data_IF_474542809372
#
_entry.id   IF_474542809372
#
_cell.length_a   1.000
_cell.length_b   1.000
_cell.length_c   1.000
_cell.angle_alpha   90.00
_cell.angle_beta   90.00
_cell.angle_gamma   90.00
#
_symmetry.space_group_name_H-M   'P 1'
#
loop_
_entity.id
_entity.type
_entity.pdbx_description
1 polymer ?
#
# COMPACT_ATOMS: atom_id res chain seq x y z
N UNK A 1 31.34 12.05 9.88
CA UNK A 1 31.17 10.74 9.32
C UNK A 1 29.74 11.01 8.26
N UNK A 2 30.24 10.73 7.04
CA UNK A 2 29.24 11.03 5.97
C UNK A 2 28.30 9.50 5.75
N UNK A 3 27.15 9.21 6.30
CA UNK A 3 25.99 8.48 6.47
C UNK A 3 25.18 8.36 5.18
N UNK A 4 25.04 7.60 4.14
CA UNK A 4 24.33 7.48 3.21
C UNK A 4 22.91 6.36 3.41
N UNK A 5 21.75 7.04 3.36
CA UNK A 5 20.61 6.19 3.74
C UNK A 5 19.89 6.03 2.37
N UNK A 6 19.82 4.65 2.16
CA UNK A 6 18.89 4.58 0.89
C UNK A 6 17.63 3.73 1.39
N UNK A 7 16.83 4.42 1.04
CA UNK A 7 15.51 3.36 1.53
C UNK A 7 14.62 2.70 0.38
N UNK A 8 14.61 0.99 0.46
CA UNK A 8 13.83 0.58 -0.74
C UNK A 8 14.56 0.25 -2.10
N UNK A 9 15.62 -0.16 -1.77
CA UNK A 9 16.53 -0.80 -2.78
C UNK A 9 16.26 -1.33 -3.82
N UNK A 10 15.80 -1.05 -5.00
CA UNK A 10 15.45 -1.90 -5.94
C UNK A 10 15.81 -1.18 -7.00
N UNK A 11 16.28 -2.40 -8.51
CA UNK A 11 17.17 -2.55 -9.83
C UNK A 11 16.90 -2.81 -10.61
N UNK A 12 15.75 -2.14 -11.23
CA UNK A 12 15.44 -2.48 -12.53
C UNK A 12 15.89 -2.34 -14.18
N UNK A 13 16.42 -1.83 -14.01
CA UNK A 13 17.70 -1.61 -15.37
C UNK A 13 19.30 -1.85 -15.25
N UNK A 14 19.65 -2.02 -16.46
CA UNK A 14 21.15 -2.52 -17.12
C UNK A 14 22.09 -0.94 -16.43
N UNK A 15 21.06 0.15 -16.94
CA UNK A 15 21.60 1.32 -17.03
C UNK A 15 22.13 1.80 -15.54
N UNK A 16 20.99 1.51 -14.44
CA UNK A 16 21.30 1.66 -12.89
C UNK A 16 22.13 0.53 -12.38
N UNK A 17 22.08 -0.52 -12.92
CA UNK A 17 23.35 -1.57 -12.53
C UNK A 17 24.75 -0.85 -12.51
N UNK A 18 25.04 -0.60 -13.92
CA UNK A 18 26.23 0.11 -14.17
C UNK A 18 26.62 1.29 -13.52
N UNK A 19 25.99 2.31 -13.28
CA UNK A 19 26.10 3.16 -12.48
C UNK A 19 26.23 3.13 -10.88
N UNK A 20 25.25 1.94 -10.34
CA UNK A 20 25.01 1.77 -9.28
C UNK A 20 27.09 0.93 -8.42
N UNK A 21 27.01 0.53 -9.26
CA UNK A 21 28.88 -0.26 -9.30
C UNK A 21 29.52 0.95 -9.81
N UNK A 22 29.30 2.19 -9.66
CA UNK A 22 30.28 2.97 -10.14
C UNK A 22 30.03 4.02 -9.52
N UNK A 23 29.22 4.22 -8.72
CA UNK A 23 29.26 4.74 -8.25
C UNK A 23 29.16 4.81 -6.30
N UNK A 24 28.90 3.48 -6.12
CA UNK A 24 29.07 3.25 -4.38
C UNK A 24 30.69 2.79 -4.47
N UNK A 25 30.97 1.98 -5.76
CA UNK A 25 32.92 1.79 -5.71
C UNK A 25 33.55 3.21 -5.25
N UNK A 26 32.87 4.34 -5.40
CA UNK A 26 33.76 5.67 -5.34
C UNK A 26 33.36 5.93 -3.84
N UNK A 27 31.99 5.83 -3.66
CA UNK A 27 31.68 6.00 -2.12
C UNK A 27 32.23 5.06 -1.11
N UNK A 28 32.38 4.50 -1.33
CA UNK A 28 33.40 3.22 -0.49
C UNK A 28 34.46 3.36 -0.63
N UNK A 29 35.41 4.03 -1.33
CA UNK A 29 36.77 4.27 -1.63
C UNK A 29 37.12 5.63 -0.41
N UNK A 30 35.74 6.70 -0.59
CA UNK A 30 35.94 7.76 0.26
C UNK A 30 35.74 7.69 2.04
N UNK A 31 35.36 6.08 1.78
CA UNK A 31 34.85 6.02 3.98
C UNK A 31 33.65 6.29 3.66
N UNK A 32 32.59 6.29 2.58
CA UNK A 32 31.26 6.46 2.86
C UNK A 32 30.44 4.75 3.75
N UNK A 33 29.49 5.54 4.65
CA UNK A 33 29.27 4.28 5.08
C UNK A 33 27.26 4.26 4.45
N UNK A 34 26.92 2.78 3.73
CA UNK A 34 26.04 2.19 3.19
C UNK A 34 24.81 1.66 4.13
N UNK A 35 24.21 2.60 4.27
CA UNK A 35 22.79 1.88 5.28
C UNK A 35 21.47 1.80 4.49
N UNK A 36 21.03 0.10 4.13
CA UNK A 36 20.55 0.33 2.89
C UNK A 36 19.23 -0.69 3.36
N UNK A 37 17.89 -0.64 3.30
CA UNK A 37 17.09 -1.86 3.64
C UNK A 37 16.48 -2.10 1.83
N UNK A 38 16.54 -3.40 1.95
CA UNK A 38 15.55 -4.22 0.94
C UNK A 38 15.14 -5.36 1.04
N UNK A 39 13.78 -5.70 0.19
CA UNK A 39 13.33 -6.63 0.43
C UNK A 39 13.97 -8.09 -0.11
N UNK A 40 14.47 -7.86 -0.74
CA UNK A 40 15.49 -9.50 -1.53
C UNK A 40 16.73 -9.09 -0.79
N UNK A 41 17.16 -10.44 -0.93
CA UNK A 41 18.61 -10.65 -0.01
C UNK A 41 19.44 -10.05 -1.04
N UNK A 42 20.86 -9.79 -1.09
CA UNK A 42 22.08 -9.00 -1.92
C UNK A 42 22.28 -10.02 -3.26
N UNK A 43 22.01 -11.25 -2.91
CA UNK A 43 22.14 -12.18 -4.66
C UNK A 43 20.72 -12.07 -5.06
N UNK A 44 19.39 -11.63 -4.60
CA UNK A 44 18.41 -11.40 -5.94
C UNK A 44 18.05 -9.95 -6.17
N UNK A 45 18.77 -9.08 -5.76
CA UNK A 45 18.51 -7.58 -5.69
C UNK A 45 18.22 -7.33 -7.54
N UNK A 46 18.89 -8.13 -8.13
CA UNK A 46 18.77 -8.05 -10.08
C UNK A 46 18.54 -9.56 -10.61
N UNK A 47 17.94 -10.33 -10.09
CA UNK A 47 17.46 -11.67 -10.53
C UNK A 47 16.64 -11.42 -11.17
N UNK A 48 16.90 -12.13 -12.70
CA UNK A 48 16.10 -12.09 -14.14
C UNK A 48 16.13 -11.35 -14.59
N UNK A 49 16.86 -10.00 -14.51
CA UNK A 49 17.47 -9.09 -15.57
C UNK A 49 18.04 -8.94 -16.23
N UNK A 50 18.24 -8.53 -17.40
CA UNK A 50 18.97 -7.67 -18.54
C UNK A 50 20.68 -8.02 -18.40
N UNK A 51 21.31 -8.87 -18.82
CA UNK A 51 22.68 -9.07 -18.90
C UNK A 51 23.35 -8.81 -17.18
N UNK A 52 22.31 -9.19 -16.52
CA UNK A 52 22.93 -9.69 -15.58
C UNK A 52 24.21 -10.05 -14.63
N UNK A 53 25.41 -10.52 -15.60
CA UNK A 53 26.70 -10.60 -15.22
C UNK A 53 27.25 -9.31 -15.24
N UNK A 54 27.19 -8.24 -15.56
CA UNK A 54 27.56 -6.91 -15.46
C UNK A 54 27.10 -6.41 -13.92
N UNK A 55 25.62 -6.74 -13.15
CA UNK A 55 25.92 -6.43 -12.08
C UNK A 55 26.17 -7.03 -10.77
N UNK A 56 27.05 -8.67 -11.26
CA UNK A 56 27.29 -9.71 -10.19
C UNK A 56 28.47 -8.71 -9.45
N UNK A 57 29.34 -7.97 -10.24
CA UNK A 57 30.64 -7.37 -9.73
C UNK A 57 30.20 -6.09 -8.47
N UNK A 58 28.98 -5.71 -8.34
CA UNK A 58 28.23 -4.86 -7.60
C UNK A 58 27.53 -5.36 -6.31
N UNK A 59 27.06 -6.95 -6.91
CA UNK A 59 26.71 -7.33 -5.50
C UNK A 59 27.85 -8.27 -4.65
N UNK A 60 29.11 -8.54 -5.69
CA UNK A 60 30.06 -8.75 -4.69
C UNK A 60 30.60 -7.78 -3.92
N UNK A 61 30.74 -6.13 -4.08
CA UNK A 61 31.09 -5.24 -3.65
C UNK A 61 30.25 -5.08 -2.32
N UNK A 62 29.12 -5.09 -2.46
CA UNK A 62 28.14 -5.05 -1.24
C UNK A 62 28.29 -6.10 -0.47
N UNK A 63 28.39 -7.70 -0.70
CA UNK A 63 28.51 -8.37 -0.16
C UNK A 63 30.36 -8.82 1.00
N UNK A 64 31.03 -7.94 0.16
CA UNK A 64 32.27 -7.32 0.70
C UNK A 64 32.67 -6.73 2.08
N UNK A 65 31.33 -5.17 1.71
CA UNK A 65 31.11 -4.14 2.41
C UNK A 65 30.61 -3.88 3.09
N UNK A 66 29.38 -4.79 3.14
CA UNK A 66 28.30 -4.66 3.99
C UNK A 66 27.99 -6.05 4.69
N UNK A 67 27.50 -5.89 5.73
CA UNK A 67 26.46 -7.02 6.32
C UNK A 67 25.07 -7.21 6.43
N UNK A 68 25.25 -7.73 5.67
CA UNK A 68 23.58 -8.33 5.90
C UNK A 68 22.82 -9.07 6.61
N UNK A 69 21.83 -8.19 7.28
CA UNK A 69 21.21 -8.40 8.35
C UNK A 69 19.43 -8.92 8.08
N UNK A 70 19.68 -10.37 7.99
CA UNK A 70 18.31 -10.57 7.60
C UNK A 70 17.40 -10.27 9.05
N UNK A 71 16.00 -9.80 8.80
CA UNK A 71 15.05 -9.33 9.88
C UNK A 71 14.39 -9.87 9.25
N UNK A 72 14.37 -11.57 10.18
CA UNK A 72 13.16 -12.26 10.27
C UNK A 72 12.20 -12.17 11.51
N UNK A 73 11.32 -11.84 11.08
CA UNK A 73 10.13 -11.83 12.49
C UNK A 73 9.97 -13.79 12.18
N UNK A 74 10.23 -14.18 12.78
CA UNK A 74 9.53 -15.95 13.18
C UNK A 74 8.37 -15.54 12.93
N UNK A 75 7.19 -14.46 13.74
CA UNK A 75 5.99 -13.96 13.91
C UNK A 75 5.68 -13.71 12.48
N UNK A 76 4.78 -14.64 11.71
CA UNK A 76 4.05 -13.47 10.55
C UNK A 76 2.93 -12.47 11.15
N UNK A 77 3.46 -11.61 11.96
CA UNK A 77 2.51 -10.21 12.15
C UNK A 77 1.47 -9.83 11.06
N UNK A 78 1.82 -10.13 9.95
CA UNK A 78 0.98 -9.89 9.12
C UNK A 78 -0.64 -10.96 9.13
N UNK A 79 -0.19 -12.31 9.91
CA UNK A 79 -1.52 -13.59 9.84
C UNK A 79 -2.23 -13.13 11.31
N UNK A 80 -1.70 -12.49 12.23
CA UNK A 80 -2.45 -11.65 13.31
C UNK A 80 -3.47 -11.39 13.58
N UNK A 81 -4.24 -10.48 12.40
CA UNK A 81 -5.49 -9.98 12.61
C UNK A 81 -6.56 -10.61 12.93
N UNK A 82 -6.42 -10.98 14.21
CA UNK A 82 -7.81 -11.63 15.29
C UNK A 82 -9.08 -10.76 14.48
N UNK A 83 -9.93 -11.61 14.44
CA UNK A 83 -11.25 -10.91 14.40
C UNK A 83 -11.42 -10.60 15.07
N UNK A 84 -11.54 -10.27 16.96
CA UNK A 84 -11.49 -9.19 17.65
C UNK A 84 -10.38 -7.72 17.34
N UNK A 85 -9.66 -7.76 16.83
CA UNK A 85 -9.03 -6.59 16.69
C UNK A 85 -8.71 -6.46 15.17
N UNK A 86 -8.66 -6.75 14.32
CA UNK A 86 -8.13 -6.53 12.95
C UNK A 86 -9.47 -5.45 12.55
N UNK A 87 -9.26 -5.01 11.69
CA UNK A 87 -9.65 -3.64 10.90
C UNK A 87 -10.12 -3.81 9.13
N UNK A 88 -9.16 -5.64 8.63
CA UNK A 88 -9.31 -5.74 7.87
C UNK A 88 -10.15 -7.43 7.55
N UNK A 89 -11.33 -7.64 6.99
CA UNK A 89 -12.19 -8.60 7.17
C UNK A 89 -12.60 -9.03 6.06
N UNK A 90 -12.61 -10.56 5.56
CA UNK A 90 -12.42 -10.92 4.55
C UNK A 90 -14.10 -11.75 4.23
N UNK A 91 -14.89 -11.81 3.46
CA UNK A 91 -16.09 -12.77 3.33
C UNK A 91 -17.37 -11.39 3.20
N UNK A 92 -18.39 -11.81 3.13
CA UNK A 92 -19.60 -10.95 2.29
C UNK A 92 -20.36 -10.72 3.70
N UNK A 93 -20.25 -11.64 4.74
CA UNK A 93 -20.94 -11.64 5.59
C UNK A 93 -20.48 -10.30 6.92
N UNK A 94 -19.69 -9.80 6.98
CA UNK A 94 -19.04 -8.80 7.93
C UNK A 94 -19.32 -7.18 7.63
N UNK A 95 -20.30 -6.92 6.56
CA UNK A 95 -20.85 -5.35 6.19
C UNK A 95 -21.61 -4.85 7.93
N UNK A 96 -22.12 -6.22 8.19
CA UNK A 96 -22.77 -5.48 9.89
C UNK A 96 -21.36 -5.59 10.97
N UNK A 97 -20.79 -5.85 10.99
CA UNK A 97 -19.17 -5.43 11.86
C UNK A 97 -18.63 -4.28 11.03
N UNK A 98 -18.56 -4.23 9.93
CA UNK A 98 -17.82 -2.61 9.52
C UNK A 98 -18.79 -1.47 10.09
N UNK A 99 -19.98 -1.84 9.86
CA UNK A 99 -20.50 -0.67 10.68
C UNK A 99 -20.74 -0.64 12.24
N UNK A 100 -20.48 -1.26 12.75
CA UNK A 100 -20.65 -1.29 13.99
C UNK A 100 -19.28 -0.70 14.28
N UNK A 101 -18.44 -0.91 13.64
CA UNK A 101 -16.66 -0.66 14.17
C UNK A 101 -17.12 0.85 13.82
N UNK A 102 -17.51 1.00 12.68
CA UNK A 102 -17.08 2.48 12.32
C UNK A 102 -18.08 3.92 13.10
N UNK A 103 -19.34 2.94 14.30
CA UNK A 103 -20.08 3.88 15.10
C UNK A 103 -19.36 3.92 16.50
N UNK A 104 -18.33 2.59 16.67
CA UNK A 104 -17.93 2.49 17.61
C UNK A 104 -16.74 3.73 17.47
N UNK A 105 -15.84 3.43 16.76
CA UNK A 105 -14.94 4.73 15.82
C UNK A 105 -15.07 6.19 16.03
N UNK A 106 -16.25 6.13 15.47
CA UNK A 106 -17.33 7.98 15.00
C UNK A 106 -17.94 8.18 16.50
N UNK A 107 -17.82 7.39 17.45
CA UNK A 107 -18.32 7.91 18.84
C UNK A 107 -20.30 8.05 18.85
N UNK A 108 -19.91 9.32 20.19
CA UNK A 108 -21.85 9.20 20.06
C UNK A 108 -22.31 10.41 18.35
N UNK A 109 -21.51 10.63 17.68
CA UNK A 109 -21.76 11.91 16.22
C UNK A 109 -22.55 10.82 15.70
N UNK A 110 -23.62 11.63 15.22
CA UNK A 110 -24.97 10.96 13.95
C UNK A 110 -24.03 10.75 12.79
N UNK A 111 -23.99 9.89 12.15
CA UNK A 111 -23.29 10.12 11.06
C UNK A 111 -24.10 10.58 9.63
N UNK A 112 -23.73 11.80 8.98
CA UNK A 112 -24.26 12.40 8.08
C UNK A 112 -23.59 12.36 6.97
N UNK A 113 -24.24 12.45 5.49
CA UNK A 113 -23.59 12.63 4.15
C UNK A 113 -23.33 13.89 4.64
N UNK A 114 -22.23 14.23 4.01
CA UNK A 114 -20.42 15.22 3.94
C UNK A 114 -20.23 15.83 2.63
N UNK A 115 -19.69 16.82 2.61
CA UNK A 115 -18.76 17.12 1.01
C UNK A 115 -17.63 17.51 1.66
N UNK A 116 -16.73 17.18 0.89
CA UNK A 116 -15.28 17.54 1.27
C UNK A 116 -14.89 18.93 0.21
N UNK A 117 -14.14 19.44 -0.11
CA UNK A 117 -13.62 20.76 -1.03
C UNK A 117 -12.50 20.04 -1.55
N UNK A 118 -12.35 19.65 -2.72
CA UNK A 118 -10.58 19.29 -3.29
C UNK A 118 -10.38 20.30 -3.99
N UNK A 119 -9.11 19.82 -4.25
CA UNK A 119 -7.81 21.05 -5.54
C UNK A 119 -8.67 21.51 -6.20
N UNK A 120 -8.70 22.62 -7.22
CA UNK A 120 -9.37 23.22 -8.30
C UNK A 120 -11.03 23.27 -7.93
N UNK A 121 -11.65 23.48 -7.33
CA UNK A 121 -13.10 23.29 -6.78
C UNK A 121 -13.92 22.29 -7.20
N UNK A 122 -13.97 21.14 -6.85
CA UNK A 122 -13.81 19.50 -7.08
C UNK A 122 -14.69 19.78 -5.41
N UNK A 123 -15.98 18.85 -6.03
CA UNK A 123 -16.14 18.52 -4.44
C UNK A 123 -16.65 16.81 -4.51
N UNK A 124 -16.08 16.41 -3.83
CA UNK A 124 -16.37 14.81 -2.93
C UNK A 124 -17.39 14.84 -1.88
N UNK A 125 -18.37 13.94 -2.80
CA UNK A 125 -19.62 13.84 -1.71
C UNK A 125 -19.23 12.31 -1.00
N UNK A 126 -19.21 12.56 0.50
CA UNK A 126 -19.06 11.94 1.38
C UNK A 126 -20.66 10.74 1.95
N UNK A 127 -20.47 9.37 1.91
CA UNK A 127 -21.99 9.10 2.19
C UNK A 127 -21.86 9.06 3.46
N UNK A 128 -21.29 8.94 4.29
CA UNK A 128 -21.53 8.96 6.02
C UNK A 128 -20.39 9.10 6.49
N UNK A 129 -20.41 10.82 6.85
CA UNK A 129 -19.15 11.11 7.60
C UNK A 129 -19.52 11.61 8.86
N UNK A 130 -18.31 10.75 10.72
CA UNK A 130 -18.67 11.11 11.45
C UNK A 130 -17.36 11.35 12.12
N UNK A 131 -16.98 12.24 12.84
CA UNK A 131 -15.67 12.95 13.60
C UNK A 131 -14.65 12.23 13.19
N UNK A 132 -14.56 13.00 12.20
CA UNK A 132 -13.35 12.07 11.13
C UNK A 132 -13.07 10.93 10.76
N UNK A 133 -13.89 10.73 10.81
CA UNK A 133 -14.15 8.80 10.24
C UNK A 133 -15.27 8.77 9.23
N UNK A 134 -14.61 8.35 7.74
CA UNK A 134 -15.73 8.73 6.71
C UNK A 134 -15.85 6.79 6.10
N UNK A 135 -17.38 6.72 6.05
CA UNK A 135 -17.64 5.05 5.44
C UNK A 135 -18.01 5.70 3.74
N UNK A 136 -17.83 4.66 3.21
CA UNK A 136 -18.15 4.61 1.66
C UNK A 136 -18.10 2.99 1.28
N UNK A 137 -19.16 2.53 0.13
CA UNK A 137 -18.98 1.23 -0.77
C UNK A 137 -18.16 1.58 -0.90
N UNK A 138 -17.58 0.34 -1.94
CA UNK A 138 -16.30 0.44 -2.64
C UNK A 138 -16.23 1.22 -4.01
N UNK A 139 -17.53 0.83 -4.72
CA UNK A 139 -17.90 1.67 -6.31
C UNK A 139 -17.97 3.13 -5.64
N UNK A 140 -18.19 3.58 -4.97
CA UNK A 140 -18.26 4.82 -4.65
C UNK A 140 -16.80 5.81 -4.59
N UNK A 141 -15.71 5.00 -4.66
CA UNK A 141 -14.64 5.82 -4.47
C UNK A 141 -13.62 4.93 -5.55
N UNK A 142 -14.03 3.81 -5.74
CA UNK A 142 -13.31 3.10 -6.81
C UNK A 142 -13.93 3.00 -8.54
N UNK A 143 -15.15 3.03 -8.76
CA UNK A 143 -15.97 2.89 -9.69
C UNK A 143 -15.70 4.26 -10.25
N UNK A 144 -16.39 5.62 -9.66
CA UNK A 144 -16.24 6.70 -9.68
C UNK A 144 -14.80 7.30 -10.81
N UNK A 145 -14.70 8.09 -11.43
CA UNK A 145 -13.81 8.88 -11.50
C UNK A 145 -13.30 10.43 -10.44
N UNK A 146 -12.64 9.38 -9.73
CA UNK A 146 -12.06 10.10 -8.66
C UNK A 146 -10.20 9.66 -9.00
N UNK A 147 -9.50 10.69 -8.69
CA UNK A 147 -7.89 10.80 -8.94
C UNK A 147 -7.47 10.75 -7.36
N UNK A 148 -6.07 11.01 -7.61
CA UNK A 148 -5.27 11.02 -5.84
C UNK A 148 -5.84 12.30 -5.12
N UNK A 149 -5.78 13.25 -6.28
CA UNK A 149 -6.02 14.92 -5.29
C UNK A 149 -7.61 14.60 -4.71
N UNK A 150 -8.60 13.88 -5.38
CA UNK A 150 -9.79 13.74 -4.33
C UNK A 150 -9.63 13.00 -3.06
N UNK A 151 -8.52 11.50 -3.38
CA UNK A 151 -8.37 11.02 -1.97
C UNK A 151 -7.42 12.32 -1.39
N UNK A 152 -6.39 12.64 -1.77
CA UNK A 152 -5.67 13.87 -0.82
C UNK A 152 -6.24 14.38 0.12
N UNK A 153 -8.25 15.20 -0.70
CA UNK A 153 -8.77 16.05 -0.18
C UNK A 153 -9.76 14.91 1.01
N UNK A 154 -10.17 13.90 1.02
CA UNK A 154 -10.53 13.52 2.00
C UNK A 154 -10.02 12.83 3.10
N UNK A 155 -8.38 12.19 2.83
CA UNK A 155 -7.18 12.62 4.19
C UNK A 155 -7.26 13.40 4.55
N UNK A 156 -7.04 14.65 4.17
CA UNK A 156 -6.79 15.92 5.13
C UNK A 156 -8.15 16.33 5.83
N UNK A 157 -9.20 15.66 5.98
CA UNK A 157 -10.40 15.70 7.16
C UNK A 157 -10.34 14.40 7.68
N UNK A 158 -10.44 13.56 7.21
CA UNK A 158 -10.29 11.89 7.65
C UNK A 158 -9.37 11.34 8.17
N UNK A 159 -9.18 11.17 8.84
CA UNK A 159 -8.25 9.95 9.31
C UNK A 159 -8.39 8.75 9.44
N UNK A 160 -9.87 8.38 9.22
CA UNK A 160 -9.63 6.97 9.11
C UNK A 160 -10.96 6.66 8.41
N UNK A 161 -11.06 5.52 7.12
CA UNK A 161 -12.02 5.35 6.26
C UNK A 161 -12.45 3.80 6.54
N UNK A 162 -13.52 3.72 6.67
CA UNK A 162 -14.30 2.14 6.79
C UNK A 162 -14.82 2.33 5.23
N UNK A 163 -14.18 1.00 4.56
CA UNK A 163 -14.48 0.73 3.22
C UNK A 163 -15.41 -0.44 3.17
N UNK A 164 -16.52 -0.29 2.59
CA UNK A 164 -16.89 -1.69 2.35
C UNK A 164 -16.83 -2.27 0.93
N UNK A 165 -16.95 -3.68 0.62
CA UNK A 165 -16.99 -4.46 -0.53
C UNK A 165 -15.90 -4.06 -1.50
N UNK A 166 -14.59 -4.72 -1.33
CA UNK A 166 -13.67 -4.31 -2.09
C UNK A 166 -13.86 -5.46 -2.73
N UNK A 167 -13.66 -5.47 -4.25
CA UNK A 167 -14.11 -7.33 -5.04
C UNK A 167 -12.79 -7.45 -5.37
N UNK A 168 -12.56 -8.79 -5.51
CA UNK A 168 -11.46 -9.49 -6.28
C UNK A 168 -11.48 -8.91 -7.12
N UNK A 169 -9.59 -8.40 -7.53
CA UNK A 169 -9.06 -7.28 -9.31
C UNK A 169 -8.96 -8.29 -10.15
N UNK A 170 -9.82 -7.87 -11.10
CA UNK A 170 -9.73 -8.96 -12.48
C UNK A 170 -9.66 -8.15 -13.77
N UNK A 171 -9.90 -8.62 -15.07
CA UNK A 171 -9.65 -8.12 -16.26
C UNK A 171 -10.81 -6.91 -16.24
N UNK A 172 -12.09 -7.43 -15.81
CA UNK A 172 -12.77 -5.82 -16.21
C UNK A 172 -13.28 -4.81 -15.41
N UNK A 173 -12.15 -5.37 -14.11
CA UNK A 173 -12.40 -4.18 -12.88
C UNK A 173 -11.12 -3.42 -12.72
N UNK A 174 -10.31 -3.31 -13.91
CA UNK A 174 -8.82 -3.24 -13.65
C UNK A 174 -8.76 -1.72 -13.30
N UNK A 175 -9.67 -1.01 -14.27
CA UNK A 175 -9.47 0.74 -13.34
C UNK A 175 -9.67 0.91 -12.12
N UNK A 176 -10.74 0.59 -11.80
CA UNK A 176 -11.20 0.31 -10.25
C UNK A 176 -9.84 -0.32 -9.34
N UNK A 177 -8.84 -1.37 -10.01
CA UNK A 177 -7.55 -1.60 -9.10
C UNK A 177 -6.48 -0.77 -8.83
N UNK A 178 -6.41 -0.16 -10.16
CA UNK A 178 -5.62 1.63 -10.65
C UNK A 178 -5.77 2.16 -9.44
N UNK A 179 -7.32 2.78 -9.46
CA UNK A 179 -8.07 3.70 -8.26
C UNK A 179 -7.72 3.16 -6.52
N UNK A 180 -7.49 1.59 -6.55
CA UNK A 180 -7.31 1.61 -5.30
C UNK A 180 -6.18 1.08 -4.87
N UNK A 181 -5.02 0.88 -6.16
CA UNK A 181 -3.82 1.01 -5.54
C UNK A 181 -3.37 2.43 -4.96
N UNK A 182 -4.06 3.58 -5.70
CA UNK A 182 -3.71 5.04 -5.64
C UNK A 182 -4.40 5.74 -4.23
N UNK A 183 -5.29 4.85 -3.71
CA UNK A 183 -6.06 5.18 -2.74
C UNK A 183 -5.42 4.73 -1.59
N UNK A 184 -4.60 3.57 -1.43
CA UNK A 184 -3.74 2.82 -0.50
C UNK A 184 -2.91 3.60 -0.25
N UNK A 185 -1.76 4.30 -1.51
CA UNK A 185 -0.93 4.81 -1.58
C UNK A 185 -1.20 6.41 -0.99
N UNK A 186 -2.05 6.95 -1.09
CA UNK A 186 -2.43 8.05 -0.59
C UNK A 186 -2.96 7.73 0.84
N UNK A 187 -3.83 6.89 1.61
CA UNK A 187 -3.83 6.33 2.70
C UNK A 187 -2.67 6.70 3.62
N UNK A 188 -1.97 5.69 2.97
CA UNK A 188 -0.26 5.36 3.84
C UNK A 188 0.42 6.65 3.66
N UNK A 189 0.22 7.21 2.99
CA UNK A 189 1.02 8.79 3.15
C UNK A 189 0.38 9.87 4.20
N UNK A 190 -0.68 9.84 4.62
CA UNK A 190 -1.55 10.01 5.31
C UNK A 190 -1.80 9.97 6.70
N UNK A 191 -0.91 8.47 6.46
CA UNK A 191 -0.94 7.58 7.83
C UNK A 191 -2.48 7.40 8.41
N UNK A 192 -2.96 7.44 7.34
CA UNK A 192 -4.66 7.16 7.68
C UNK A 192 -5.00 5.79 8.22
N UNK A 193 -6.14 5.44 8.63
CA UNK A 193 -6.70 3.86 9.61
C UNK A 193 -7.81 3.30 8.34
N UNK A 194 -7.40 2.19 8.13
CA UNK A 194 -8.35 1.32 6.75
C UNK A 194 -9.15 0.49 7.52
N UNK A 195 -10.04 0.65 7.50
CA UNK A 195 -11.20 -0.27 8.19
C UNK A 195 -11.96 -1.11 6.63
N UNK A 196 -11.82 -1.71 6.49
CA UNK A 196 -12.66 -2.92 5.43
C UNK A 196 -13.02 -4.14 5.59
N UNK A 197 -14.19 -4.31 4.56
CA UNK A 197 -14.75 -6.03 3.98
C UNK A 197 -14.36 -5.88 2.47
N UNK A 198 -13.39 -7.45 2.28
CA UNK A 198 -13.27 -7.58 1.04
C UNK A 198 -13.47 -9.16 0.78
N UNK A 199 -13.52 -9.57 -0.58
CA UNK A 199 -13.63 -10.05 -0.88
C UNK A 199 -12.84 -11.93 -0.94
N UNK A 200 -11.64 -11.47 -0.56
CA UNK A 200 -10.61 -12.41 -0.42
C UNK A 200 -9.45 -11.59 0.05
N UNK A 201 -8.04 -11.75 0.72
CA UNK A 201 -7.00 -11.64 1.21
C UNK A 201 -6.61 -10.44 0.61
N UNK A 202 -5.89 -9.51 0.89
CA UNK A 202 -4.82 -8.72 0.39
C UNK A 202 -4.07 -9.46 -1.01
N UNK A 203 -3.56 -10.25 -0.74
CA UNK A 203 -2.55 -11.38 -1.62
C UNK A 203 -3.92 -11.60 -2.81
N UNK A 204 -4.78 -12.27 -2.55
CA UNK A 204 -5.68 -12.74 -3.27
C UNK A 204 -6.61 -11.70 -4.27
N UNK A 205 -6.93 -10.60 -3.78
CA UNK A 205 -7.49 -9.37 -4.29
C UNK A 205 -6.68 -9.42 -5.65
N UNK A 206 -5.06 -9.32 -5.87
CA UNK A 206 -4.66 -9.21 -6.60
C UNK A 206 -3.75 -10.33 -7.64
N UNK A 207 -4.59 -11.29 -7.05
CA UNK A 207 -4.14 -12.86 -8.31
C UNK A 207 -4.46 -13.23 -9.01
N UNK A 208 -5.43 -12.70 -10.03
CA UNK A 208 -5.62 -12.21 -11.62
C UNK A 208 -4.98 -11.33 -11.76
N UNK A 209 -3.84 -10.37 -11.17
CA UNK A 209 -3.29 -9.54 -11.85
C UNK A 209 -1.93 -9.90 -11.89
N UNK A 210 -1.36 -10.21 -13.62
CA UNK A 210 -0.54 -10.98 -14.38
C UNK A 210 0.47 -10.01 -14.54
N UNK A 211 1.54 -9.66 -14.41
CA UNK A 211 2.89 -9.71 -15.40
C UNK A 211 2.82 -10.30 -16.60
N UNK A 212 3.05 -9.34 -17.65
CA UNK A 212 3.46 -9.81 -19.06
C UNK A 212 4.28 -11.13 -18.72
N UNK A 213 5.53 -10.97 -18.16
CA UNK A 213 6.51 -11.66 -17.79
C UNK A 213 6.17 -13.39 -17.24
N UNK A 214 5.19 -13.19 -16.06
CA UNK A 214 4.47 -14.02 -15.36
C UNK A 214 2.90 -14.93 -16.51
N UNK A 215 2.64 -14.13 -17.29
CA UNK A 215 2.00 -14.35 -18.28
C UNK A 215 2.61 -15.59 -19.23
N UNK A 216 3.45 -15.73 -19.11
CA UNK A 216 4.82 -16.06 -20.26
C UNK A 216 4.83 -17.69 -19.00
N UNK A 217 5.06 -17.59 -18.35
CA UNK A 217 5.63 -18.70 -17.39
C UNK A 217 4.65 -19.69 -17.11
N UNK A 218 3.05 -18.85 -17.05
CA UNK A 218 1.75 -19.43 -16.81
C UNK A 218 1.60 -20.44 -18.07
N UNK A 219 1.33 -19.56 -19.39
CA UNK A 219 1.24 -20.19 -20.63
C UNK A 219 2.36 -20.30 -21.83
N UNK A 220 3.78 -20.96 -21.29
CA UNK A 220 4.63 -21.63 -22.27
C UNK A 220 3.88 -22.03 -23.29
N UNK A 221 3.49 -21.60 -24.37
CA UNK A 221 3.15 -21.87 -25.58
C UNK A 221 2.80 -23.42 -25.63
N UNK A 222 2.15 -23.99 -25.49
CA UNK A 222 1.78 -25.43 -25.95
C UNK A 222 0.12 -25.45 -26.58
N UNK A 223 -0.02 -25.47 -27.89
CA UNK A 223 -1.17 -25.53 -28.88
C UNK A 223 -1.27 -26.97 -28.05
N UNK A 224 -2.83 -26.70 -27.04
CA UNK A 224 -3.62 -27.62 -26.71
C UNK A 224 -5.07 -27.16 -26.63
N UNK A 225 -5.92 -27.43 -27.44
CA UNK A 225 -7.26 -26.75 -26.95
C UNK A 225 -8.23 -26.74 -25.83
N UNK A 226 -7.73 -27.08 -24.98
CA UNK A 226 -8.66 -27.69 -23.85
C UNK A 226 -8.47 -27.16 -22.08
N UNK A 227 -8.13 -25.91 -22.05
CA UNK A 227 -8.46 -25.37 -20.57
C UNK A 227 -9.23 -24.02 -20.96
N UNK A 228 -10.18 -23.92 -21.31
CA UNK A 228 -11.03 -22.69 -21.63
C UNK A 228 -12.17 -22.43 -20.69
N UNK A 229 -11.96 -22.18 -19.59
CA UNK A 229 -12.85 -21.88 -18.62
C UNK A 229 -12.27 -20.69 -17.50
N UNK A 230 -11.32 -21.36 -16.70
CA UNK A 230 -10.96 -20.46 -15.30
C UNK A 230 -9.57 -19.27 -15.50
N UNK A 231 -9.68 -19.29 -16.85
CA UNK A 231 -8.13 -18.27 -17.65
C UNK A 231 -8.98 -16.72 -18.22
N UNK A 232 -10.58 -17.10 -18.02
CA UNK A 232 -11.02 -15.51 -18.55
C UNK A 232 -11.21 -14.05 -17.91
N UNK A 233 -10.84 -14.52 -17.05
CA UNK A 233 -10.51 -13.05 -16.34
C UNK A 233 -9.10 -12.60 -15.48
N UNK A 234 -7.66 -13.18 -16.06
CA UNK A 234 -6.32 -13.13 -15.92
C UNK A 234 -6.59 -11.55 -16.41
N UNK A 235 -6.00 -10.54 -16.29
CA UNK A 235 -5.29 -9.38 -15.97
C UNK A 235 -4.11 -9.06 -16.34
N UNK A 236 -3.67 -9.14 -17.49
CA UNK A 236 -1.90 -8.94 -17.97
C UNK A 236 -1.49 -7.65 -18.16
N UNK A 237 -1.25 -6.98 -16.84
CA UNK A 237 -0.59 -6.11 -16.53
C UNK A 237 0.44 -5.62 -15.75
N UNK A 238 1.67 -4.90 -16.35
CA UNK A 238 3.05 -4.91 -15.97
C UNK A 238 2.85 -3.77 -14.67
N UNK A 239 2.23 -2.41 -15.10
CA UNK A 239 2.26 -1.46 -13.92
C UNK A 239 1.49 -1.86 -12.81
N UNK A 240 0.55 -2.20 -12.61
CA UNK A 240 -0.51 -3.13 -11.71
C UNK A 240 0.43 -4.22 -11.07
N UNK A 241 0.66 -5.38 -11.83
CA UNK A 241 1.66 -6.36 -11.66
C UNK A 241 2.64 -6.02 -10.35
N UNK A 242 3.43 -4.74 -10.85
CA UNK A 242 4.84 -4.45 -9.74
C UNK A 242 3.71 -3.86 -8.73
N UNK A 243 2.89 -3.04 -8.50
CA UNK A 243 1.92 -2.17 -7.80
C UNK A 243 1.24 -3.06 -6.67
N UNK A 244 1.15 -4.04 -7.44
CA UNK A 244 0.20 -5.31 -6.47
C UNK A 244 1.15 -5.34 -5.12
N UNK A 245 2.46 -6.05 -5.09
CA UNK A 245 3.21 -6.46 -4.25
C UNK A 245 3.94 -5.13 -3.14
N UNK A 246 3.78 -4.05 -3.94
CA UNK A 246 3.68 -2.71 -2.89
C UNK A 246 2.32 -2.69 -2.18
N UNK A 247 1.44 -2.41 -2.60
CA UNK A 247 -0.11 -2.35 -2.19
C UNK A 247 -0.44 -3.47 -1.23
N UNK A 248 0.04 -4.73 -1.14
CA UNK A 248 -0.29 -5.80 -0.62
C UNK A 248 0.46 -5.45 0.95
N UNK A 249 1.79 -5.83 0.93
CA UNK A 249 2.79 -4.51 1.13
C UNK A 249 1.98 -4.04 2.66
N UNK A 250 1.36 -2.36 2.31
CA UNK A 250 0.83 -1.33 2.98
C UNK A 250 -0.31 -1.53 3.62
N UNK A 251 -0.80 -2.32 2.80
CA UNK A 251 -2.51 -3.14 3.94
C UNK A 251 -1.99 -3.49 4.72
N UNK A 252 -1.08 -4.64 4.70
CA UNK A 252 -0.20 -5.36 5.45
C UNK A 252 0.20 -4.46 6.91
N UNK A 253 0.76 -3.77 6.58
CA UNK A 253 1.61 -2.95 7.50
C UNK A 253 0.41 -1.77 8.20
N UNK A 254 -0.32 -1.65 7.54
CA UNK A 254 -1.76 -0.92 8.00
C UNK A 254 -2.63 -1.60 8.87
N UNK A 255 -2.60 -2.61 8.87
CA UNK A 255 -3.27 -3.56 9.45
C UNK A 255 -2.40 -4.09 10.65
N UNK A 256 -0.98 -3.77 10.78
CA UNK A 256 -0.21 -4.62 12.03
C UNK A 256 -0.33 -3.53 13.26
N UNK A 257 -0.38 -3.93 14.35
CA UNK A 257 -0.84 -3.39 15.69
C UNK A 257 0.24 -2.24 16.02
N UNK A 258 1.45 -2.23 15.37
CA UNK A 258 2.46 -1.22 15.86
C UNK A 258 1.82 0.31 14.80
N UNK A 259 1.35 -0.05 13.79
CA UNK A 259 0.87 1.17 12.78
C UNK A 259 -0.38 1.95 13.51
N UNK A 260 -0.93 0.70 14.10
CA UNK A 260 -2.48 1.29 14.75
C UNK A 260 -1.92 2.20 16.08
N UNK A 261 -1.17 1.57 16.89
CA UNK A 261 -0.40 2.36 18.21
C UNK A 261 0.07 3.87 17.46
N UNK A 262 0.89 3.63 16.42
CA UNK A 262 0.99 5.01 15.86
C UNK A 262 0.54 5.80 15.48
N UNK A 263 -0.66 5.64 15.02
CA UNK A 263 -1.71 6.36 14.41
C UNK A 263 -2.94 6.94 15.84
N UNK A 264 -3.17 6.11 16.80
CA UNK A 264 -3.25 6.44 18.19
C UNK A 264 -2.68 7.56 18.56
N UNK A 265 -1.52 7.47 18.25
CA UNK A 265 -0.80 8.63 19.09
C UNK A 265 -0.92 9.65 18.16
N UNK A 266 -0.41 9.75 17.09
CA UNK A 266 -0.52 10.46 16.30
C UNK A 266 -2.52 11.62 16.05
N UNK A 267 -3.23 10.29 16.00
CA UNK A 267 -3.81 11.23 16.61
C UNK A 267 -4.45 12.13 18.13
N UNK A 268 -3.86 11.80 18.76
CA UNK A 268 -4.10 12.70 20.35
C UNK A 268 -3.51 13.71 20.21
N UNK A 269 -2.20 13.59 19.58
CA UNK A 269 -0.95 14.81 19.17
C UNK A 269 -2.33 16.22 18.29
N UNK A 270 -2.68 15.54 17.06
CA UNK A 270 -3.37 16.09 16.31
C UNK A 270 -4.28 17.20 17.16
N UNK A 271 -5.49 16.46 17.78
CA UNK A 271 -6.35 16.29 18.56
C UNK A 271 -6.00 17.63 19.83
N UNK A 272 -5.15 17.49 20.13
CA UNK A 272 -4.39 18.41 20.94
C UNK A 272 -3.87 19.88 20.76
N UNK A 273 -3.36 19.35 19.84
CA UNK A 273 -2.58 20.95 18.93
C UNK A 273 -3.81 21.87 18.32
N UNK A 274 -5.16 20.98 18.29
CA UNK A 274 -5.95 21.62 17.73
C UNK A 274 -7.35 22.70 18.90
N UNK A 275 -6.91 22.13 19.84
CA UNK A 275 -7.50 22.62 21.31
C UNK A 275 -6.53 23.97 21.67
N UNK A 276 -5.51 23.21 22.03
CA UNK A 276 -4.48 24.22 22.13
C UNK A 276 -4.72 25.66 21.20
N UNK A 277 -4.25 25.68 19.92
CA UNK A 277 -4.90 26.32 19.03
C UNK A 277 -6.31 27.11 19.15
N UNK A 278 -7.31 26.38 19.23
CA UNK A 278 -8.57 27.22 19.74
C UNK A 278 -8.94 27.85 20.88
N UNK A 279 -7.78 27.56 22.31
CA UNK A 279 -7.90 28.12 23.53
C UNK A 279 -7.19 29.44 23.47
N UNK A 280 -5.63 29.65 21.97
CA UNK A 280 -5.18 30.49 22.34
C UNK A 280 -6.10 31.75 21.25
N UNK A 281 -7.16 31.59 20.18
CA UNK A 281 -8.07 32.45 19.69
C UNK A 281 -9.02 32.54 20.74
N UNK A 282 -9.46 31.95 21.43
CA UNK A 282 -10.70 32.76 22.62
C UNK A 282 -9.46 33.30 23.86
N UNK A 283 -8.14 33.48 23.87
CA UNK A 283 -7.73 34.45 24.68
C UNK A 283 -7.11 35.55 24.25
N UNK A 284 -7.11 36.24 22.53
CA UNK A 284 -6.93 37.04 22.49
C UNK A 284 -7.85 37.95 21.79
#
# INVERSE_FOLDING_TARGET
MNSWYASNMRVTDVADALILNRLFGHLFSKGVVLVATSNRAPDHLYEGGLQRDLFMPFIRTLKERCIAHAIGSSTDYRKMTSAEQGFYFVGDDYSGLLQQKFHCLSGQKTASPQVVEVVMGRRLQIPLGADGCAYFPFEDLCDKPLGAADYFGLFKKFHTLALEGVPKFGLHNRTAAYRFVTLVDVMYENKARLVCTAEATPTELFERIVTVADAQKISPRTSSRSKRTDDLDLCVDNELGFAKDRTVSRLTEMNSREYLEQHATLFQEKTRQEENEKDAVLQA
#
